data_IF_210102637516
#
_entry.id   IF_210102637516
#
_cell.length_a   1.000
_cell.length_b   1.000
_cell.length_c   1.000
_cell.angle_alpha   90.00
_cell.angle_beta   90.00
_cell.angle_gamma   90.00
#
_symmetry.space_group_name_H-M   'P 1'
#
loop_
_entity.id
_entity.type
_entity.pdbx_description
1 polymer ?
#
# COMPACT_ATOMS: atom_id res chain seq x y z
N UNK A 1 12.05 -34.81 7.10
CA UNK A 1 12.97 -34.05 6.16
C UNK A 1 11.69 -32.99 5.76
N UNK A 2 11.50 -31.57 5.57
CA UNK A 2 10.23 -30.84 5.05
C UNK A 2 11.36 -30.30 3.83
N UNK A 3 10.50 -30.90 2.55
CA UNK A 3 11.11 -30.17 1.50
C UNK A 3 10.00 -29.11 1.02
N UNK A 4 10.74 -27.64 0.98
CA UNK A 4 9.86 -26.61 0.97
C UNK A 4 10.51 -26.43 -0.62
N UNK A 5 9.58 -26.69 -1.76
CA UNK A 5 9.50 -26.13 -3.38
C UNK A 5 9.55 -24.89 -3.24
N UNK A 6 10.59 -24.30 -3.19
CA UNK A 6 10.77 -22.81 -3.89
C UNK A 6 10.28 -22.63 -5.57
N UNK A 7 9.06 -22.21 -5.63
CA UNK A 7 8.61 -21.84 -7.56
C UNK A 7 9.72 -20.80 -7.31
N UNK A 8 11.10 -21.44 -8.44
CA UNK A 8 11.82 -19.80 -8.95
C UNK A 8 11.31 -18.85 -10.08
N UNK A 9 10.28 -19.34 -10.85
CA UNK A 9 9.80 -18.28 -11.77
C UNK A 9 8.55 -17.61 -11.39
N UNK A 10 8.38 -16.42 -11.30
CA UNK A 10 7.55 -15.52 -11.03
C UNK A 10 6.62 -15.56 -11.90
N UNK A 11 5.64 -15.34 -12.01
CA UNK A 11 4.73 -15.36 -12.63
C UNK A 11 3.80 -13.60 -12.50
N UNK A 12 3.38 -13.38 -13.59
CA UNK A 12 3.62 -11.53 -12.96
C UNK A 12 2.21 -11.30 -12.17
N UNK A 13 1.21 -12.25 -11.60
CA UNK A 13 0.47 -12.54 -10.53
C UNK A 13 0.78 -12.12 -9.53
N UNK A 14 1.93 -13.03 -9.52
CA UNK A 14 3.02 -13.56 -7.88
C UNK A 14 3.40 -11.88 -8.01
N UNK A 15 3.93 -11.17 -8.90
CA UNK A 15 4.75 -9.93 -8.76
C UNK A 15 3.93 -9.06 -8.12
N UNK A 16 2.48 -9.13 -8.94
CA UNK A 16 1.58 -7.97 -8.66
C UNK A 16 0.91 -8.17 -6.86
N UNK A 17 0.87 -9.43 -6.84
CA UNK A 17 0.65 -10.01 -5.52
C UNK A 17 1.63 -9.29 -4.51
N UNK A 18 2.88 -9.47 -4.81
CA UNK A 18 4.16 -9.18 -4.01
C UNK A 18 3.96 -7.68 -3.91
N UNK A 19 3.66 -7.10 -4.80
CA UNK A 19 3.56 -4.92 -4.48
C UNK A 19 2.57 -4.70 -3.71
N UNK A 20 1.62 -5.83 -3.93
CA UNK A 20 0.51 -5.16 -2.88
C UNK A 20 0.88 -5.54 -1.63
N UNK A 21 1.55 -6.93 -0.88
CA UNK A 21 1.59 -7.11 0.29
C UNK A 21 2.73 -6.13 0.53
N UNK A 22 3.63 -5.68 0.01
CA UNK A 22 4.44 -4.29 0.28
C UNK A 22 3.71 -3.10 0.60
N UNK A 23 2.90 -2.64 -0.81
CA UNK A 23 2.17 -1.67 -0.36
C UNK A 23 1.29 -1.49 0.83
N UNK A 24 0.62 -2.78 1.48
CA UNK A 24 0.02 -2.79 3.13
C UNK A 24 1.17 -2.38 3.81
N UNK A 25 2.20 -3.46 3.80
CA UNK A 25 2.92 -2.94 4.81
C UNK A 25 3.49 -1.91 5.10
N UNK A 26 3.40 -0.60 3.90
CA UNK A 26 3.78 0.73 3.94
C UNK A 26 2.63 1.51 4.60
N UNK A 27 1.51 0.99 4.40
CA UNK A 27 0.56 1.87 5.11
C UNK A 27 -0.18 1.53 6.42
N UNK A 28 0.45 0.12 6.84
CA UNK A 28 0.49 -0.18 8.19
C UNK A 28 1.61 0.69 9.05
N UNK A 29 2.31 0.56 8.39
CA UNK A 29 3.68 1.55 9.20
C UNK A 29 3.89 2.92 9.48
N UNK A 30 2.81 3.31 8.33
CA UNK A 30 2.20 5.05 8.04
C UNK A 30 1.46 4.64 9.15
N UNK A 31 0.17 4.07 9.82
CA UNK A 31 -0.85 4.14 10.77
C UNK A 31 -0.22 3.52 12.01
N UNK A 32 0.99 3.34 12.77
CA UNK A 32 1.42 3.31 13.57
C UNK A 32 2.16 4.26 13.71
N UNK A 33 3.29 5.28 12.95
CA UNK A 33 3.55 6.53 12.89
C UNK A 33 2.67 7.66 13.19
N UNK A 34 1.71 7.18 12.59
CA UNK A 34 0.33 8.33 13.09
C UNK A 34 -0.65 8.38 14.36
N UNK A 35 0.23 6.81 14.49
CA UNK A 35 -0.45 6.86 16.48
C UNK A 35 -1.99 6.47 16.04
N UNK A 36 -2.36 5.68 15.21
CA UNK A 36 -3.86 5.71 15.40
C UNK A 36 -3.70 4.15 15.95
N UNK A 37 -5.45 4.06 16.55
CA UNK A 37 -5.68 2.67 17.23
C UNK A 37 -5.87 1.94 16.38
N UNK A 38 -6.11 0.26 16.37
CA UNK A 38 -6.09 -1.06 16.03
C UNK A 38 -7.51 -0.72 14.98
N UNK A 39 -8.53 -0.51 15.60
CA UNK A 39 -9.76 0.16 14.82
C UNK A 39 -10.14 1.32 14.57
N UNK A 40 -9.25 2.20 14.01
CA UNK A 40 -9.27 3.52 13.10
C UNK A 40 -9.51 3.25 11.68
N UNK A 41 -10.46 3.77 11.16
CA UNK A 41 -10.44 3.82 9.68
C UNK A 41 -9.89 4.87 9.08
N UNK A 42 -9.28 5.25 8.16
CA UNK A 42 -8.52 5.48 7.45
C UNK A 42 -9.02 5.98 6.18
N UNK A 43 -8.98 7.59 5.65
CA UNK A 43 -9.07 7.57 4.26
C UNK A 43 -7.31 7.78 3.69
N UNK A 44 -6.94 7.39 2.50
CA UNK A 44 -5.75 7.08 1.79
C UNK A 44 -5.54 7.49 0.68
N UNK A 45 -4.63 8.74 1.10
CA UNK A 45 -4.25 9.40 -0.63
C UNK A 45 -2.90 8.18 -1.15
N UNK A 46 -2.93 8.63 -2.59
CA UNK A 46 -1.53 8.52 -2.69
C UNK A 46 -1.45 8.70 -4.06
N UNK A 47 0.26 8.67 -4.64
CA UNK A 47 0.35 8.48 -6.12
C UNK A 47 1.02 7.49 -5.61
N UNK A 48 1.31 6.59 -7.45
CA UNK A 48 2.16 5.19 -7.49
C UNK A 48 2.77 5.32 -8.92
N UNK A 49 3.53 4.54 -9.36
CA UNK A 49 3.97 4.35 -10.33
C UNK A 49 3.20 3.15 -11.12
N UNK A 50 3.23 3.21 -12.62
CA UNK A 50 2.05 2.39 -13.12
C UNK A 50 2.22 1.18 -13.23
N UNK A 51 3.15 0.40 -12.60
CA UNK A 51 3.18 -0.64 -11.99
C UNK A 51 2.70 -1.40 -10.92
N UNK A 52 3.39 -0.70 -9.70
CA UNK A 52 2.26 -0.04 -8.20
C UNK A 52 0.95 0.19 -8.55
N UNK A 53 0.82 0.84 -9.16
CA UNK A 53 -0.89 1.26 -9.64
C UNK A 53 -1.61 0.48 -10.19
N UNK A 54 -1.18 -0.92 -10.66
CA UNK A 54 -1.95 -1.99 -10.98
C UNK A 54 -1.95 -2.64 -10.22
N UNK A 55 -1.09 -3.23 -9.48
CA UNK A 55 -0.95 -3.82 -8.42
C UNK A 55 -2.21 -3.31 -7.12
N UNK A 56 -2.32 -2.33 -6.88
CA UNK A 56 -2.80 -2.05 -6.01
C UNK A 56 -4.39 -1.73 -6.50
N UNK A 57 -5.05 -1.78 -7.74
CA UNK A 57 -5.95 -1.81 -8.65
C UNK A 57 -6.45 -3.04 -8.23
N UNK A 58 -5.88 -4.23 -8.73
CA UNK A 58 -5.80 -5.72 -9.26
C UNK A 58 -5.90 -6.19 -7.31
N UNK A 59 -5.21 -5.77 -6.32
CA UNK A 59 -5.86 -6.63 -5.05
C UNK A 59 -6.49 -5.39 -3.87
N UNK A 60 -7.12 -4.50 -4.13
CA UNK A 60 -8.01 -3.42 -3.56
C UNK A 60 -8.01 -3.85 -2.45
N UNK A 61 -9.39 -4.48 -2.91
CA UNK A 61 -10.03 -5.30 -1.67
C UNK A 61 -9.60 -5.97 -0.45
N UNK A 62 -8.45 -6.60 -0.68
CA UNK A 62 -7.54 -7.11 0.00
C UNK A 62 -6.53 -5.91 1.08
N UNK A 63 -5.95 -4.92 0.16
CA UNK A 63 -5.41 -3.63 1.18
C UNK A 63 -6.75 -3.15 1.82
N UNK A 64 -7.57 -3.05 1.62
CA UNK A 64 -8.74 -2.06 2.06
C UNK A 64 -8.97 -2.77 3.57
N UNK A 65 -9.20 -4.22 3.41
CA UNK A 65 -9.58 -4.93 4.21
C UNK A 65 -8.23 -5.03 5.55
N UNK A 66 -6.93 -5.25 5.33
CA UNK A 66 -5.45 -5.51 6.11
C UNK A 66 -5.54 -3.93 6.95
N UNK A 67 -5.52 -2.86 5.71
CA UNK A 67 -5.43 -1.13 6.16
C UNK A 67 -6.85 -0.76 6.82
N UNK A 68 -7.82 -1.14 7.29
CA UNK A 68 -9.09 -0.55 7.57
C UNK A 68 -9.20 0.68 6.88
N UNK A 69 -9.01 0.87 5.51
CA UNK A 69 -9.12 1.84 4.78
C UNK A 69 -11.01 1.72 3.57
N UNK A 70 -11.16 2.81 4.23
CA UNK A 70 -12.63 3.34 3.11
C UNK A 70 -12.89 4.26 2.66
N UNK A 71 -11.68 4.96 2.44
CA UNK A 71 -12.12 6.02 1.04
C UNK A 71 -10.64 5.62 0.10
N UNK A 72 -10.29 6.19 -0.70
CA UNK A 72 -9.09 5.68 -1.45
C UNK A 72 -8.77 7.23 -2.35
N UNK A 73 -7.74 7.62 -2.63
CA UNK A 73 -8.17 8.94 -3.30
C UNK A 73 -6.65 8.89 -3.96
N UNK A 74 -6.46 8.63 -5.16
CA UNK A 74 -5.36 8.81 -6.31
C UNK A 74 -5.14 9.88 -6.72
N UNK A 75 -4.10 10.46 -6.10
CA UNK A 75 -3.64 11.73 -6.88
C UNK A 75 -2.30 11.63 -7.59
N UNK A 76 -2.08 13.50 -8.18
CA UNK A 76 -0.87 13.43 -8.45
C UNK A 76 0.30 14.23 -7.99
N UNK A 77 -0.65 14.93 -7.00
CA UNK A 77 0.10 15.57 -5.55
C UNK A 77 -0.92 15.24 -4.28
N UNK A 78 0.01 15.06 -3.50
CA UNK A 78 -0.79 14.78 -2.03
C UNK A 78 -0.23 16.26 -0.77
N UNK A 79 -1.83 17.27 -1.09
CA UNK A 79 -1.56 18.78 -0.44
C UNK A 79 -1.05 17.97 0.70
N UNK A 80 0.05 19.20 1.08
CA UNK A 80 1.15 18.81 2.54
C UNK A 80 0.37 19.71 3.46
N UNK A 81 -0.77 20.46 3.48
CA UNK A 81 -1.67 21.21 4.01
C UNK A 81 -2.35 20.91 5.45
N UNK A 82 -3.15 19.51 4.84
CA UNK A 82 -3.73 18.58 5.18
C UNK A 82 -3.31 17.55 6.63
N UNK A 83 -2.42 16.52 5.63
CA UNK A 83 -1.66 15.34 5.75
C UNK A 83 -0.21 15.68 5.18
N UNK A 84 0.84 14.53 6.34
CA UNK A 84 1.92 14.17 5.75
C UNK A 84 1.68 13.77 4.85
N UNK A 85 2.96 13.83 3.78
CA UNK A 85 2.92 13.33 3.07
C UNK A 85 4.41 12.41 2.96
N UNK A 86 3.94 10.85 2.62
CA UNK A 86 5.56 10.11 2.42
C UNK A 86 5.97 9.35 1.29
N UNK A 87 6.93 9.49 1.52
CA UNK A 87 7.34 8.74 -0.06
C UNK A 87 8.14 7.16 0.35
N UNK A 88 8.00 6.11 -0.63
CA UNK A 88 8.61 5.64 0.08
C UNK A 88 9.14 4.28 -1.83
N UNK A 89 10.14 3.64 -1.69
CA UNK A 89 10.80 3.09 -3.22
C UNK A 89 11.16 1.67 -2.86
N UNK A 90 10.76 0.64 -3.72
CA UNK A 90 10.47 -0.78 -3.16
C UNK A 90 10.47 -1.72 -4.45
N UNK A 91 11.08 -2.63 -4.59
CA UNK A 91 10.79 -3.51 -5.88
C UNK A 91 10.80 -2.91 -7.10
N UNK A 92 11.32 -1.47 -7.22
CA UNK A 92 11.50 -0.80 -8.53
C UNK A 92 10.19 0.12 -8.47
N UNK A 93 9.61 0.36 -8.09
CA UNK A 93 8.59 1.29 -8.00
C UNK A 93 8.45 2.21 -6.94
N UNK A 94 8.13 3.30 -7.18
CA UNK A 94 7.79 4.53 -6.37
C UNK A 94 6.68 5.06 -5.58
N UNK A 95 6.13 4.90 -4.39
CA UNK A 95 5.34 5.72 -3.47
C UNK A 95 4.99 6.74 -3.39
N UNK A 96 4.49 7.83 -2.87
CA UNK A 96 3.90 8.97 -2.33
C UNK A 96 2.29 8.89 -1.66
N UNK A 97 2.32 8.91 -0.56
CA UNK A 97 1.64 8.07 0.07
C UNK A 97 1.07 9.00 1.64
N UNK A 98 -0.03 9.31 2.14
CA UNK A 98 -0.86 9.82 2.66
C UNK A 98 -2.14 9.39 4.19
N UNK A 99 -2.06 9.57 4.74
CA UNK A 99 -3.45 9.20 5.10
C UNK A 99 -3.96 10.31 6.69
N UNK A 100 -5.77 10.12 6.56
CA UNK A 100 -6.04 10.70 7.09
C UNK A 100 -6.86 9.68 7.86
N UNK A 101 -7.36 9.87 9.32
CA UNK A 101 -8.39 9.13 10.17
C UNK A 101 -9.93 9.75 9.50
N UNK A 102 -10.59 8.75 9.20
CA UNK A 102 -11.99 8.74 8.97
C UNK A 102 -13.14 9.20 9.99
#
# INVERSE_FOLDING_TARGET
>A
AYLAALVTDLTPELVQEGLAREFVRRVQDLRKTAVLEIADRIVLYYHATPGLTQAIEAFKEYIQTETLTVGWIKQESIPLLDTAAYEDDFDGEHLTYGLKKA
#
